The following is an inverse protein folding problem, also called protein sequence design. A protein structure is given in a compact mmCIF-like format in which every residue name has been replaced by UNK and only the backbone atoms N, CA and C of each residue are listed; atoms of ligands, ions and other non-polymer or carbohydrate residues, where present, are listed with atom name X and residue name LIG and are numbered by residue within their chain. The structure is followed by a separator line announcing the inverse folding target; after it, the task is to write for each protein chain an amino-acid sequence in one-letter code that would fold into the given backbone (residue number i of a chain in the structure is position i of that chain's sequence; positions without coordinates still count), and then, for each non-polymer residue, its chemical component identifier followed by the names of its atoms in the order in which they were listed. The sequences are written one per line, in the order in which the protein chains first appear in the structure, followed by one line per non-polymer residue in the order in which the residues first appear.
data_IF_378608359913
#
_entry.id   IF_378608359913
#
_cell.length_a   1.000
_cell.length_b   1.000
_cell.length_c   1.000
_cell.angle_alpha   90.00
_cell.angle_beta   90.00
_cell.angle_gamma   90.00
#
_symmetry.space_group_name_H-M   'P 1'
#
loop_
_entity.id
_entity.type
_entity.pdbx_description
1 polymer ?
#
# COMPACT_ATOMS: atom_id res chain seq x y z
N UNK A 1 33.10 12.64 21.09
CA UNK A 1 31.81 13.30 20.35
C UNK A 1 31.09 12.79 19.93
N UNK A 2 29.50 12.67 20.27
CA UNK A 2 28.68 11.98 20.08
C UNK A 2 28.33 12.75 18.41
N UNK A 3 28.14 11.92 17.78
CA UNK A 3 27.11 12.31 16.02
C UNK A 3 26.23 12.22 16.52
N UNK A 4 25.65 13.72 16.58
CA UNK A 4 23.39 13.65 16.65
C UNK A 4 23.49 13.10 15.41
N UNK A 5 22.80 12.08 15.55
CA UNK A 5 22.61 11.45 14.89
C UNK A 5 21.11 11.60 14.29
N UNK A 6 21.06 12.54 13.64
CA UNK A 6 19.65 12.64 13.22
C UNK A 6 18.39 11.56 13.39
N UNK A 7 17.32 11.66 14.39
CA UNK A 7 16.58 10.92 14.62
C UNK A 7 16.11 10.06 13.35
N UNK A 8 15.91 8.56 13.06
CA UNK A 8 15.68 7.46 11.98
C UNK A 8 14.74 8.13 11.12
N UNK A 9 13.61 8.25 12.01
CA UNK A 9 12.25 8.70 11.47
C UNK A 9 12.44 10.61 10.47
N UNK A 10 13.60 11.52 10.69
CA UNK A 10 13.70 12.64 9.57
C UNK A 10 14.33 11.91 8.68
N UNK A 11 15.01 10.93 8.24
CA UNK A 11 15.66 10.35 7.06
C UNK A 11 14.45 9.44 6.40
N UNK A 12 13.42 8.91 7.05
CA UNK A 12 12.25 8.44 6.43
C UNK A 12 11.03 9.05 5.92
N UNK A 13 11.21 10.71 6.12
CA UNK A 13 10.21 11.40 5.48
C UNK A 13 11.28 12.07 3.60
N UNK A 14 12.11 12.05 3.68
CA UNK A 14 12.87 12.76 2.49
C UNK A 14 12.86 11.52 1.57
N UNK A 15 12.76 10.23 1.46
CA UNK A 15 12.72 9.70 0.25
C UNK A 15 11.50 9.37 -0.53
N UNK A 16 10.03 10.33 0.42
CA UNK A 16 9.25 9.96 -0.36
C UNK A 16 9.12 10.68 -2.15
N UNK A 17 9.55 11.85 -2.42
CA UNK A 17 9.55 12.76 -3.80
C UNK A 17 10.38 11.47 -4.62
N UNK A 18 11.82 10.47 -4.02
CA UNK A 18 12.47 9.54 -4.70
C UNK A 18 11.50 8.24 -5.22
N UNK A 19 10.55 7.96 -4.48
CA UNK A 19 9.97 6.59 -4.38
C UNK A 19 8.56 6.81 -5.58
N UNK A 20 8.26 7.85 -5.74
CA UNK A 20 7.53 7.96 -6.73
C UNK A 20 8.13 8.11 -8.25
N UNK A 21 9.59 8.62 -8.09
CA UNK A 21 10.43 8.21 -9.68
C UNK A 21 10.78 6.81 -9.99
N UNK A 22 11.21 6.39 -9.10
CA UNK A 22 11.69 5.11 -9.13
C UNK A 22 10.60 4.02 -9.20
N UNK A 23 9.42 3.95 -9.13
CA UNK A 23 7.77 3.27 -9.83
C UNK A 23 8.09 3.30 -11.23
N UNK A 24 8.48 4.26 -12.23
CA UNK A 24 8.42 4.72 -13.46
C UNK A 24 9.57 3.63 -14.20
N UNK A 25 10.43 3.32 -13.25
CA UNK A 25 11.74 2.21 -13.80
C UNK A 25 10.96 0.85 -13.51
N UNK A 26 11.64 -0.33 -14.37
CA UNK A 26 10.83 -1.49 -14.52
C UNK A 26 11.77 -2.24 -12.90
N UNK A 27 11.98 -2.07 -11.64
CA UNK A 27 12.26 -2.88 -10.91
C UNK A 27 11.07 -4.34 -10.66
N UNK A 28 11.85 -5.36 -10.19
CA UNK A 28 11.00 -6.39 -9.66
C UNK A 28 10.10 -6.27 -8.41
N UNK A 29 8.68 -6.22 -8.04
CA UNK A 29 7.80 -5.92 -6.89
C UNK A 29 8.43 -6.15 -5.58
N UNK A 30 9.71 -6.89 -5.50
CA UNK A 30 10.11 -6.79 -3.97
C UNK A 30 11.20 -5.86 -4.24
N UNK A 31 11.67 -5.55 -4.87
CA UNK A 31 12.58 -4.16 -5.24
C UNK A 31 11.82 -2.58 -5.09
N UNK A 32 10.49 -2.78 -5.54
CA UNK A 32 9.28 -1.36 -5.23
C UNK A 32 8.86 -1.47 -3.73
N UNK A 33 8.94 -2.43 -3.20
CA UNK A 33 8.77 -2.74 -1.54
C UNK A 33 9.75 -1.88 -0.91
N UNK A 34 10.69 -2.67 -1.15
CA UNK A 34 12.21 -2.04 -0.20
C UNK A 34 12.48 -0.89 -0.73
N UNK A 35 11.70 0.07 -1.56
CA UNK A 35 12.03 1.05 -1.92
C UNK A 35 11.34 2.24 -1.04
N UNK A 36 9.56 1.66 -1.05
CA UNK A 36 8.37 2.25 -1.47
C UNK A 36 7.88 1.82 0.30
N UNK A 37 8.34 0.81 0.56
CA UNK A 37 7.52 0.31 1.88
C UNK A 37 9.09 0.57 3.19
N UNK A 38 9.58 1.49 3.08
CA UNK A 38 10.45 2.10 3.76
C UNK A 38 10.30 1.84 5.41
N UNK A 39 8.96 2.45 5.60
CA UNK A 39 8.46 2.44 7.31
C UNK A 39 8.37 0.79 7.58
N UNK A 40 8.32 0.32 6.85
CA UNK A 40 7.82 -1.42 7.41
C UNK A 40 9.74 -1.94 7.42
N UNK A 41 9.93 -1.65 6.50
CA UNK A 41 11.74 -1.79 6.27
C UNK A 41 12.49 -1.75 7.19
N UNK A 42 12.43 -0.29 7.65
CA UNK A 42 13.48 0.07 9.05
C UNK A 42 12.76 -0.99 10.06
N UNK A 43 11.59 -0.96 10.94
CA UNK A 43 11.25 -2.25 11.47
C UNK A 43 11.94 -3.96 11.60
N UNK A 44 11.67 -3.75 10.21
CA UNK A 44 11.83 -5.40 9.58
C UNK A 44 13.35 -5.64 9.09
N UNK A 45 14.34 -4.56 8.67
CA UNK A 45 15.31 -4.85 8.43
C UNK A 45 15.62 -5.14 6.97
N UNK A 46 14.98 -4.34 6.08
CA UNK A 46 15.28 -4.40 4.79
C UNK A 46 14.69 -5.63 3.72
N UNK A 47 14.53 -6.46 4.61
CA UNK A 47 14.47 -7.98 3.55
C UNK A 47 12.90 -7.99 2.84
N UNK A 48 12.33 -6.85 3.15
CA UNK A 48 10.42 -7.40 3.13
C UNK A 48 10.62 -7.32 1.62
N UNK A 49 9.81 -8.41 1.20
CA UNK A 49 9.40 -9.16 0.02
C UNK A 49 8.03 -8.23 -0.45
N UNK A 50 7.45 -8.47 -1.24
CA UNK A 50 6.21 -7.92 -1.48
C UNK A 50 5.27 -8.68 -0.88
N UNK A 51 4.92 -10.15 -0.22
CA UNK A 51 4.50 -11.01 0.08
C UNK A 51 4.60 -10.63 1.51
N UNK A 52 5.33 -10.52 2.24
CA UNK A 52 5.69 -9.39 3.73
C UNK A 52 4.63 -8.55 3.74
N UNK A 53 5.40 -7.64 2.71
CA UNK A 53 4.44 -6.86 2.63
C UNK A 53 2.66 -6.35 2.82
N UNK A 54 2.41 -7.19 1.95
CA UNK A 54 1.02 -7.56 2.02
C UNK A 54 0.41 -8.25 2.94
N UNK A 55 1.07 -9.30 3.16
CA UNK A 55 0.97 -9.79 5.13
C UNK A 55 0.48 -8.53 6.00
N UNK A 56 1.82 -7.75 6.20
CA UNK A 56 1.03 -6.58 6.74
C UNK A 56 0.18 -6.05 6.99
N UNK A 57 -0.57 -5.49 5.52
CA UNK A 57 -1.76 -5.10 4.73
C UNK A 57 -3.05 -6.24 5.82
N UNK A 58 -2.90 -7.53 5.41
CA UNK A 58 -3.65 -7.86 5.91
C UNK A 58 -4.05 -8.10 7.53
N UNK A 59 -2.85 -8.44 8.54
CA UNK A 59 -3.04 -8.33 10.26
C UNK A 59 -4.33 -6.56 10.09
N UNK A 60 -3.24 -5.26 9.37
CA UNK A 60 -3.97 -4.72 9.81
C UNK A 60 -5.22 -4.29 9.24
N UNK A 61 -5.55 -4.55 8.34
CA UNK A 61 -6.90 -4.33 7.95
C UNK A 61 -7.58 -5.54 9.00
N UNK A 62 -7.49 -6.45 8.98
CA UNK A 62 -8.39 -6.95 9.92
C UNK A 62 -8.60 -6.47 11.67
N UNK A 63 -7.45 -5.98 12.33
CA UNK A 63 -7.17 -5.35 12.96
C UNK A 63 -7.92 -4.34 13.04
N UNK A 64 -8.44 -3.33 12.35
CA UNK A 64 -9.27 -2.06 12.16
C UNK A 64 -10.95 -2.47 12.17
N UNK A 65 -11.00 -3.06 11.21
CA UNK A 65 -12.55 -4.04 10.50
C UNK A 65 -12.98 -4.45 12.27
N UNK A 66 -12.32 -5.18 12.65
CA UNK A 66 -12.62 -6.22 14.36
C UNK A 66 -12.63 -4.24 15.24
N UNK A 67 -11.54 -3.68 14.85
CA UNK A 67 -11.36 -2.26 16.33
C UNK A 67 -13.05 -1.32 15.93
N UNK A 68 -13.37 -0.92 14.53
CA UNK A 68 -14.55 0.00 14.10
C UNK A 68 -15.59 -1.06 14.06
N UNK A 69 -15.73 -2.30 14.22
CA UNK A 69 -16.52 -3.16 14.60
C UNK A 69 -17.40 -3.42 13.01
N UNK A 70 -16.99 -3.38 12.41
CA UNK A 70 -17.59 -4.73 11.11
C UNK A 70 -16.85 -5.77 10.93
N UNK A 71 -17.65 -6.43 10.79
CA UNK A 71 -17.82 -8.17 10.81
C UNK A 71 -17.81 -8.21 8.92
N UNK A 72 -17.44 -9.61 8.65
CA UNK A 72 -17.41 -10.02 7.12
C UNK A 72 -19.04 -9.96 6.68
N UNK A 73 -19.55 -10.07 7.55
CA UNK A 73 -20.82 -10.03 6.41
C UNK A 73 -21.11 -8.72 6.30
N UNK A 74 -20.77 -8.21 6.84
CA UNK A 74 -21.60 -6.47 7.42
C UNK A 74 -20.42 -6.03 5.64
N UNK A 75 -19.21 -6.36 5.49
CA UNK A 75 -18.21 -5.85 4.68
C UNK A 75 -18.56 -6.33 3.09
N UNK A 76 -19.03 -7.48 3.16
CA UNK A 76 -19.36 -8.50 2.20
C UNK A 76 -20.30 -7.31 0.75
N UNK A 77 -21.31 -6.72 1.39
CA UNK A 77 -21.75 -6.09 0.26
C UNK A 77 -21.89 -4.55 0.42
N UNK A 78 -20.60 -4.39 0.61
CA UNK A 78 -19.82 -2.05 0.54
C UNK A 78 -19.09 -2.23 -0.24
N UNK A 79 -18.71 -1.46 -1.00
CA UNK A 79 -18.36 -0.90 -1.72
C UNK A 79 -16.74 0.18 -0.68
N UNK A 80 -15.86 0.03 -1.06
CA UNK A 80 -14.46 1.17 -0.27
C UNK A 80 -13.99 1.54 -1.49
N UNK A 81 -13.48 2.85 -0.57
CA UNK A 81 -12.81 3.70 -0.99
C UNK A 81 -11.54 3.79 -0.43
N UNK A 82 -10.58 3.35 -0.75
CA UNK A 82 -8.83 3.58 -0.49
C UNK A 82 -8.32 4.63 -1.25
N UNK A 83 -8.16 6.09 -0.42
CA UNK A 83 -7.10 6.90 -0.53
C UNK A 83 -5.98 7.15 -0.27
N UNK A 84 -5.17 6.80 -1.49
CA UNK A 84 -3.51 6.74 -0.56
C UNK A 84 -3.33 5.20 -0.89
N UNK A 85 -3.60 4.54 -1.84
CA UNK A 85 -3.50 2.95 -1.96
C UNK A 85 -2.23 2.44 -1.92
N UNK A 86 -1.34 3.36 -2.40
CA UNK A 86 -0.11 2.62 -2.83
C UNK A 86 0.30 2.06 -4.08
N UNK A 87 0.91 0.84 -3.68
CA UNK A 87 1.05 -0.61 -4.60
C UNK A 87 0.38 -1.83 -4.61
N UNK A 88 -0.36 -1.30 -3.53
CA UNK A 88 -1.79 -2.78 -2.78
C UNK A 88 -1.69 -3.14 -1.75
N UNK A 89 -0.76 -2.43 -0.81
CA UNK A 89 -0.52 -3.46 0.55
C UNK A 89 -1.52 -3.68 1.53
N UNK A 90 -2.72 -2.43 1.87
CA UNK A 90 -4.23 -3.20 1.82
C UNK A 90 -5.23 -3.23 1.27
N UNK A 91 -4.77 -2.70 0.26
CA UNK A 91 -6.02 -2.62 -0.99
C UNK A 91 -6.45 -4.24 -1.50
N UNK A 92 -5.71 -5.60 -1.39
CA UNK A 92 -5.40 -6.70 -1.70
C UNK A 92 -6.42 -7.55 -0.63
N UNK A 93 -6.23 -7.04 1.04
CA UNK A 93 -7.12 -7.19 2.09
C UNK A 93 -8.20 -6.77 1.79
N UNK A 94 -8.51 -5.49 1.53
CA UNK A 94 -10.04 -5.00 1.15
C UNK A 94 -10.75 -5.57 0.01
N UNK A 95 -10.26 -5.80 -1.15
CA UNK A 95 -10.57 -6.81 -2.06
C UNK A 95 -11.36 -8.14 -1.58
N UNK A 96 -10.42 -8.89 -0.95
CA UNK A 96 -10.93 -10.40 -0.59
C UNK A 96 -11.99 -10.04 0.79
N UNK A 97 -12.80 -9.02 1.62
CA UNK A 97 -13.47 -9.01 2.60
C UNK A 97 -14.53 -7.70 1.77
N UNK A 98 -14.31 -7.10 1.09
CA UNK A 98 -15.54 -5.88 0.56
C UNK A 98 -16.24 -6.60 -0.90
N UNK A 99 -17.68 -6.19 -1.01
CA UNK A 99 -17.82 -6.39 -2.47
C UNK A 99 -16.97 -5.36 -3.84
N UNK A 100 -16.64 -4.52 -3.43
CA UNK A 100 -15.98 -4.13 -4.32
C UNK A 100 -15.08 -2.77 -3.65
N UNK A 101 -13.68 -2.88 -4.05
CA UNK A 101 -12.93 -1.72 -3.84
C UNK A 101 -12.21 -0.73 -5.12
N UNK A 102 -12.57 0.71 -4.07
CA UNK A 102 -11.63 1.69 -5.57
C UNK A 102 -10.77 1.88 -4.55
N UNK A 103 -9.61 1.88 -5.55
CA UNK A 103 -7.78 2.32 -5.05
C UNK A 103 -7.69 3.37 -5.82
N UNK A 104 -7.39 4.49 -4.97
CA UNK A 104 -6.76 6.54 -5.24
C UNK A 104 -6.02 6.33 -4.93
N UNK A 105 -4.84 6.95 -5.95
CA UNK A 105 -3.75 7.65 -5.62
C UNK A 105 -3.69 8.37 -6.86
N UNK A 106 -2.56 9.39 -5.97
CA UNK A 106 -1.88 10.32 -7.03
C UNK A 106 -0.82 9.92 -8.04
N UNK A 107 -0.18 8.80 -8.01
CA UNK A 107 1.08 8.23 -8.88
C UNK A 107 0.36 7.37 -9.46
N UNK A 108 0.20 7.46 -10.48
CA UNK A 108 -0.05 6.47 -11.94
C UNK A 108 0.69 5.10 -11.35
N UNK A 109 1.65 5.34 -11.37
CA UNK A 109 2.94 3.73 -11.60
C UNK A 109 2.72 3.09 -10.09
N UNK A 110 2.22 3.98 -8.83
CA UNK A 110 1.73 3.20 -7.80
C UNK A 110 0.39 2.23 -8.09
N UNK A 111 -0.77 2.92 -8.81
CA UNK A 111 -1.92 2.37 -9.17
C UNK A 111 -1.38 1.18 -9.78
N UNK A 112 -0.73 0.76 -10.78
CA UNK A 112 -0.06 0.01 -12.05
C UNK A 112 0.48 -1.26 -11.21
N UNK A 113 1.26 -0.71 -9.71
CA UNK A 113 1.92 -1.78 -9.03
C UNK A 113 0.32 -2.39 -8.13
N UNK A 114 -0.10 -1.30 -7.79
CA UNK A 114 -1.24 -2.38 -7.06
C UNK A 114 -2.39 -2.81 -7.52
N UNK A 115 -2.49 -3.10 -8.83
CA UNK A 115 -3.45 -3.58 -10.33
C UNK A 115 -2.49 -4.92 -10.06
N UNK A 116 -1.24 -5.60 -9.73
CA UNK A 116 -0.14 -6.42 -9.69
C UNK A 116 -0.54 -6.94 -8.61
N UNK A 117 -0.21 -6.06 -7.70
CA UNK A 117 0.26 -6.79 -6.35
C UNK A 117 -1.67 -7.31 -6.13
N UNK A 118 -2.85 -6.58 -6.34
CA UNK A 118 -3.78 -7.54 -6.18
C UNK A 118 -3.75 -8.22 -6.86
N UNK A 119 -3.63 -8.33 -8.07
CA UNK A 119 -3.42 -9.67 -9.17
C UNK A 119 -2.89 -11.07 -8.29
N UNK A 120 -2.26 -10.64 -7.79
CA UNK A 120 -1.17 -11.56 -7.01
C UNK A 120 -2.08 -11.96 -5.54
N UNK A 121 -2.18 -11.51 -4.65
CA UNK A 121 -2.40 -11.26 -3.32
C UNK A 121 -3.80 -10.93 -3.25
N UNK A 122 -4.89 -10.99 -3.64
CA UNK A 122 -6.50 -10.29 -3.54
C UNK A 122 -7.47 -10.87 -5.15
N UNK A 123 -8.38 -9.94 -4.67
CA UNK A 123 -9.27 -10.34 -5.40
C UNK A 123 -9.54 -9.18 -6.69
N UNK A 124 -8.47 -9.34 -7.91
CA UNK A 124 -8.29 -8.35 -8.99
C UNK A 124 -9.78 -7.65 -9.81
N UNK A 125 -10.89 -8.98 -9.80
CA UNK A 125 -12.06 -8.47 -10.44
C UNK A 125 -13.28 -7.58 -9.28
N UNK A 126 -12.14 -7.02 -8.32
CA UNK A 126 -13.17 -6.26 -7.45
C UNK A 126 -12.52 -4.91 -7.42
N UNK A 127 -11.60 -5.05 -8.07
CA UNK A 127 -10.35 -3.74 -8.00
C UNK A 127 -10.81 -2.72 -8.93
N UNK A 128 -11.13 -1.63 -8.80
CA UNK A 128 -11.18 -0.50 -9.98
C UNK A 128 -10.44 0.27 -9.07
N UNK A 129 -9.07 1.11 -10.02
CA UNK A 129 -8.13 2.46 -9.79
C UNK A 129 -8.47 3.41 -10.20
N UNK A 130 -8.30 4.59 -9.72
CA UNK A 130 -8.63 6.07 -9.84
C UNK A 130 -7.26 6.75 -9.55
N UNK A 131 -6.79 7.36 -10.80
CA UNK A 131 -5.80 8.22 -10.41
C UNK A 131 -6.04 9.83 -10.57
N UNK A 132 -5.44 10.20 -9.51
CA UNK A 132 -6.12 11.33 -8.66
C UNK A 132 -4.79 12.20 -9.57
N UNK A 133 -5.61 13.34 -10.53
CA UNK A 133 -4.76 14.22 -10.44
C UNK A 133 -4.27 14.87 -9.48
N UNK A 134 -3.45 16.13 -9.82
CA UNK A 134 -2.94 17.20 -8.86
C UNK A 134 -3.68 18.03 -7.80
N UNK A 135 -5.01 17.89 -7.96
CA UNK A 135 -6.10 18.83 -7.32
C UNK A 135 -6.35 19.93 -8.31
N UNK A 136 -6.42 19.91 -9.62
CA UNK A 136 -6.86 20.47 -10.52
C UNK A 136 -7.65 19.01 -11.81
N UNK A 137 -9.06 19.64 -11.19
CA UNK A 137 -10.30 18.96 -11.86
C UNK A 137 -10.73 19.73 -13.37
#
# INVERSE_FOLDING_TARGET
MTQDQAPKWRTQFTPWKSAGNRTETSGTADQVVRETGWVFNNETGSDLTLADFVRTGDQEVSRYMHQFGFSPESLANKTLLEIGSGIGRMTSAFTQQCFAVVAADVDAAFLERCHETVGKHGQVAKLRTCHVADGST
#
